data_IF_325386068955
#
_entry.id   IF_325386068955
#
_cell.length_a   1.000
_cell.length_b   1.000
_cell.length_c   1.000
_cell.angle_alpha   90.00
_cell.angle_beta   90.00
_cell.angle_gamma   90.00
#
_symmetry.space_group_name_H-M   'P 1'
#
loop_
_entity.id
_entity.type
_entity.pdbx_description
1 polymer ?
#
# COMPACT_ATOMS: atom_id res chain seq x y z
N UNK A 1 13.01 8.42 12.51
CA UNK A 1 12.40 7.22 12.86
C UNK A 1 11.60 7.40 11.07
N UNK A 2 11.58 5.60 10.90
CA UNK A 2 10.99 5.79 9.25
C UNK A 2 9.88 6.01 8.94
N UNK A 3 9.53 6.69 8.04
CA UNK A 3 8.37 7.36 7.92
C UNK A 3 7.53 6.37 7.02
N UNK A 4 6.37 6.00 7.67
CA UNK A 4 5.35 5.12 7.19
C UNK A 4 4.17 5.15 6.76
N UNK A 5 4.31 5.19 4.86
CA UNK A 5 3.04 5.28 4.12
C UNK A 5 2.15 4.06 3.89
N UNK A 6 0.99 4.73 4.20
CA UNK A 6 -0.11 3.24 4.02
C UNK A 6 -0.46 3.75 2.10
N UNK A 7 -0.69 2.38 1.70
CA UNK A 7 -1.84 2.49 0.69
C UNK A 7 -2.54 1.94 0.03
N UNK A 8 -3.76 2.69 0.35
CA UNK A 8 -4.91 1.36 0.57
C UNK A 8 -5.34 1.22 -0.39
N UNK A 9 -5.62 -0.60 -0.94
CA UNK A 9 -6.06 -1.39 -1.44
C UNK A 9 -7.34 -1.75 -1.12
N UNK A 10 -8.34 -1.81 -1.62
CA UNK A 10 -9.91 -2.12 -1.63
C UNK A 10 -10.74 -2.68 -3.34
N UNK A 11 -11.25 -3.81 -2.85
CA UNK A 11 -11.80 -4.04 -4.30
C UNK A 11 -12.21 -3.37 -5.16
N UNK A 12 -12.16 -3.23 -6.55
CA UNK A 12 -12.41 -2.25 -7.39
C UNK A 12 -11.21 -1.15 -7.61
N UNK A 13 -10.50 -0.92 -6.85
CA UNK A 13 -9.11 0.18 -6.89
C UNK A 13 -8.42 0.07 -8.39
N UNK A 14 -8.29 1.08 -9.34
CA UNK A 14 -7.67 1.54 -10.07
C UNK A 14 -6.03 1.22 -9.92
N UNK A 15 -5.34 0.27 -10.52
CA UNK A 15 -4.18 -0.51 -10.36
C UNK A 15 -3.00 0.59 -10.10
N UNK A 16 -3.09 1.66 -10.71
CA UNK A 16 -2.42 2.54 -10.67
C UNK A 16 -2.45 3.63 -9.75
N UNK A 17 -3.28 3.92 -9.09
CA UNK A 17 -3.50 4.68 -7.96
C UNK A 17 -2.94 4.05 -6.94
N UNK A 18 -2.81 2.58 -6.84
CA UNK A 18 -1.61 1.61 -5.87
C UNK A 18 -0.45 1.45 -5.89
N UNK A 19 -0.30 0.98 -7.71
CA UNK A 19 0.79 0.53 -8.14
C UNK A 19 1.95 1.55 -7.81
N UNK A 20 1.22 2.85 -8.55
CA UNK A 20 1.75 3.61 -8.94
C UNK A 20 2.78 4.35 -7.77
N UNK A 21 2.25 5.11 -6.50
CA UNK A 21 2.38 5.35 -5.32
C UNK A 21 3.76 4.08 -4.77
N UNK A 22 3.27 2.57 -4.55
CA UNK A 22 4.21 1.89 -4.41
C UNK A 22 5.64 1.58 -5.10
N UNK A 23 5.60 2.31 -6.16
CA UNK A 23 6.45 2.15 -7.06
C UNK A 23 7.44 3.62 -6.59
N UNK A 24 6.79 4.38 -6.69
CA UNK A 24 7.66 5.58 -6.68
C UNK A 24 8.53 5.46 -4.63
N UNK A 25 7.32 5.27 -4.10
CA UNK A 25 8.03 5.41 -2.80
C UNK A 25 8.80 4.25 -2.84
N UNK A 26 9.13 2.51 -2.91
CA UNK A 26 9.91 1.84 -2.94
C UNK A 26 11.01 2.45 -3.64
N UNK A 27 11.24 2.99 -4.54
CA UNK A 27 12.61 3.78 -5.36
C UNK A 27 12.63 4.74 -4.79
N UNK A 28 12.06 5.76 -3.81
CA UNK A 28 12.68 6.91 -3.01
C UNK A 28 13.60 5.95 -1.97
N UNK A 29 12.78 4.96 -1.40
CA UNK A 29 13.76 4.36 -0.20
C UNK A 29 15.07 3.35 -0.83
N UNK A 30 14.54 2.80 -2.18
CA UNK A 30 16.28 2.36 -2.01
C UNK A 30 17.18 3.22 -2.80
N UNK A 31 16.66 4.40 -3.20
CA UNK A 31 17.51 5.95 -3.16
C UNK A 31 18.04 6.28 -1.38
N UNK A 32 17.46 6.18 -0.65
CA UNK A 32 18.32 6.04 1.01
C UNK A 32 17.31 7.26 1.62
N UNK A 33 15.97 7.56 0.71
CA UNK A 33 14.90 7.87 2.31
C UNK A 33 14.92 6.92 2.96
N UNK A 34 14.18 7.85 4.13
CA UNK A 34 14.08 6.73 5.47
C UNK A 34 12.54 6.59 5.61
N UNK A 35 12.08 6.30 4.10
CA UNK A 35 10.71 5.65 4.32
C UNK A 35 10.10 4.27 4.29
N UNK A 36 9.35 3.71 4.33
CA UNK A 36 8.28 2.65 4.10
C UNK A 36 6.99 2.49 3.37
N UNK A 37 6.82 2.14 2.24
CA UNK A 37 5.03 1.81 1.85
C UNK A 37 5.26 0.18 1.93
N UNK A 38 3.51 0.33 2.77
CA UNK A 38 2.66 -0.33 2.65
C UNK A 38 1.46 -0.57 2.16
N UNK A 39 1.40 -1.56 1.31
CA UNK A 39 -0.13 -1.16 1.15
C UNK A 39 -1.51 -2.40 2.01
N UNK A 40 -2.54 -1.99 2.64
CA UNK A 40 -3.15 -2.26 3.27
C UNK A 40 -4.72 -2.06 2.88
N UNK A 41 -5.53 -3.19 3.63
CA UNK A 41 -7.17 -2.88 3.27
C UNK A 41 -7.66 -2.27 4.30
N UNK A 42 -8.94 -2.53 4.46
CA UNK A 42 -10.18 -2.01 5.13
C UNK A 42 -10.35 -3.46 6.04
N UNK A 43 -10.32 -4.31 5.64
CA UNK A 43 -10.42 -5.64 5.94
C UNK A 43 -9.61 -6.66 5.98
N UNK A 44 -9.66 -7.66 7.05
CA UNK A 44 -8.73 -8.68 7.09
C UNK A 44 -8.88 -9.62 5.75
N UNK A 45 -7.87 -9.65 4.46
CA UNK A 45 -8.34 -10.61 3.58
C UNK A 45 -6.80 -10.82 2.56
N UNK A 46 -6.59 -12.03 2.34
CA UNK A 46 -5.32 -12.91 1.98
C UNK A 46 -5.06 -11.94 0.74
N UNK A 47 -6.19 -11.25 0.11
CA UNK A 47 -5.90 -11.02 -1.33
C UNK A 47 -7.30 -9.41 -1.79
N UNK A 48 -6.72 -8.34 -2.86
CA UNK A 48 -7.65 -7.46 -3.24
C UNK A 48 -7.72 -7.79 -4.12
N UNK A 49 -8.14 -7.64 -5.52
CA UNK A 49 -8.99 -7.83 -7.31
C UNK A 49 -8.93 -6.29 -7.32
N UNK A 50 -8.22 -5.32 -8.24
CA UNK A 50 -8.21 -3.93 -8.91
C UNK A 50 -9.30 -4.52 -10.04
N UNK A 51 -9.61 -2.80 -10.34
CA UNK A 51 -10.89 -2.69 -11.32
C UNK A 51 -10.39 -3.46 -12.81
N UNK A 52 -9.00 -3.92 -13.16
CA UNK A 52 -8.78 -4.00 -14.57
C UNK A 52 -8.00 -5.93 -14.15
N UNK A 53 -8.17 -6.42 -12.85
CA UNK A 53 -8.24 -7.67 -12.46
C UNK A 53 -6.25 -7.86 -11.94
N UNK A 54 -5.58 -6.80 -12.24
CA UNK A 54 -4.67 -7.29 -11.26
C UNK A 54 -4.81 -7.82 -9.72
N UNK A 55 -4.35 -8.59 -8.93
CA UNK A 55 -4.75 -9.11 -7.95
C UNK A 55 -3.07 -9.23 -7.00
N UNK A 56 -3.23 -8.20 -5.86
CA UNK A 56 -2.33 -7.90 -4.82
C UNK A 56 -2.69 -8.60 -3.72
N UNK A 57 -1.63 -9.05 -2.71
CA UNK A 57 -1.52 -9.73 -1.75
C UNK A 57 -0.91 -8.36 -0.42
N UNK A 58 -2.24 -7.79 0.54
CA UNK A 58 -1.62 -6.81 1.25
C UNK A 58 -0.51 -7.03 2.36
N UNK A 59 -0.14 -6.03 2.82
CA UNK A 59 0.83 -6.04 4.06
C UNK A 59 0.16 -5.94 5.12
N UNK A 60 -0.87 -5.26 5.18
CA UNK A 60 -2.08 -5.66 6.48
C UNK A 60 -3.23 -4.39 6.37
N UNK A 61 -4.13 -4.50 7.57
CA UNK A 61 -5.28 -4.18 7.79
C UNK A 61 -5.28 -2.31 8.17
N UNK A 62 -5.69 -1.29 7.56
CA UNK A 62 -5.71 0.09 7.88
C UNK A 62 -6.98 -0.02 9.23
N UNK A 63 -6.37 0.71 10.35
CA UNK A 63 -6.96 0.52 11.58
C UNK A 63 -6.70 1.89 12.04
N UNK A 64 -7.41 1.96 13.65
CA UNK A 64 -7.52 3.42 13.87
C UNK A 64 -6.38 3.79 14.91
N UNK A 65 -5.65 2.38 14.91
CA UNK A 65 -4.08 2.42 15.83
C UNK A 65 -3.15 1.81 14.86
N UNK A 66 -3.29 2.04 13.37
CA UNK A 66 -1.90 2.37 12.32
C UNK A 66 -1.57 3.49 12.68
N UNK A 67 -0.17 3.12 13.14
CA UNK A 67 1.19 4.20 13.13
C UNK A 67 1.60 4.72 11.72
N UNK A 68 0.93 5.70 11.02
CA UNK A 68 1.28 6.29 9.69
C UNK A 68 1.47 7.99 9.66
N UNK A 69 2.76 8.29 8.79
CA UNK A 69 3.16 9.58 8.67
C UNK A 69 1.95 10.69 7.90
#
# INVERSE_FOLDING_TARGET
>A
MTDRIGILAFEGFEELDAVGPYEVFGNAAKRGADLRAELLTTDPTDRVTAAYGLRVEPDGVLSSGTDLD
#
